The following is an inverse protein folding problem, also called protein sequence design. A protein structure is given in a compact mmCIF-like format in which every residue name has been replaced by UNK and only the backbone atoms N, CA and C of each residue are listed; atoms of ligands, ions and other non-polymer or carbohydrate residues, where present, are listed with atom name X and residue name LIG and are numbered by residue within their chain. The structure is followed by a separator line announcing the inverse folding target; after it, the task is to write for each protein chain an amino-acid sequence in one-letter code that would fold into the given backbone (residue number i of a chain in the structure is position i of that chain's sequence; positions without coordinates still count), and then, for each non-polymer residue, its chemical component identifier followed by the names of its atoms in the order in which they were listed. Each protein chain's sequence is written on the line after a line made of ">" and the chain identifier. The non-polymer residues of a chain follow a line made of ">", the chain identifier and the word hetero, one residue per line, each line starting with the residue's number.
data_IF_739226955388
#
_entry.id   IF_739226955388
#
_cell.length_a   1.000
_cell.length_b   1.000
_cell.length_c   1.000
_cell.angle_alpha   90.00
_cell.angle_beta   90.00
_cell.angle_gamma   90.00
#
_symmetry.space_group_name_H-M   'P 1'
#
loop_
_entity.id
_entity.type
_entity.pdbx_description
1 polymer ?
#
# COMPACT_ATOMS: atom_id res chain seq x y z
N UNK A 1 15.67 14.66 -9.37
CA UNK A 1 16.50 14.51 -7.90
C UNK A 1 15.49 13.77 -6.84
N UNK A 2 16.15 12.45 -6.84
CA UNK A 2 15.31 11.82 -5.82
C UNK A 2 14.96 12.60 -4.46
N UNK A 3 13.87 12.47 -4.51
CA UNK A 3 13.41 13.60 -3.02
C UNK A 3 13.39 12.71 -1.90
N UNK A 4 14.86 12.95 -0.70
CA UNK A 4 15.07 12.27 0.27
C UNK A 4 13.78 11.51 1.01
N UNK A 5 13.04 10.56 0.52
CA UNK A 5 11.92 10.07 1.30
C UNK A 5 11.80 10.37 3.15
N UNK A 6 13.14 10.39 3.51
CA UNK A 6 13.73 10.40 5.08
C UNK A 6 12.87 12.01 5.67
N UNK A 7 13.38 12.69 4.76
CA UNK A 7 13.04 14.47 4.98
C UNK A 7 11.62 15.33 4.35
N UNK A 8 10.91 13.74 3.77
CA UNK A 8 9.28 14.12 3.76
C UNK A 8 8.36 14.61 5.06
N UNK A 9 7.57 15.07 5.29
CA UNK A 9 6.49 15.15 5.86
C UNK A 9 5.73 13.71 5.91
N UNK A 10 5.15 13.68 7.34
CA UNK A 10 4.59 12.24 7.72
C UNK A 10 3.39 12.09 6.44
N UNK A 11 2.55 13.02 6.15
CA UNK A 11 1.75 12.46 4.99
C UNK A 11 2.58 12.45 3.38
N UNK A 12 3.15 13.06 3.00
CA UNK A 12 3.74 12.82 1.92
C UNK A 12 4.93 11.62 1.39
N UNK A 13 5.78 11.42 2.90
CA UNK A 13 5.86 10.00 2.43
C UNK A 13 4.94 8.66 2.36
N UNK A 14 3.95 8.84 3.19
CA UNK A 14 2.97 7.52 3.31
C UNK A 14 1.96 7.60 2.09
N UNK A 15 1.61 8.75 0.86
CA UNK A 15 1.07 9.21 0.32
C UNK A 15 1.79 8.64 -1.28
N UNK A 16 3.43 8.82 -1.16
CA UNK A 16 4.59 8.55 -2.13
C UNK A 16 4.79 7.07 -2.12
N UNK A 17 4.93 6.67 -0.88
CA UNK A 17 5.15 4.70 -0.47
C UNK A 17 4.39 3.83 -0.22
N UNK A 18 3.35 4.07 0.12
CA UNK A 18 2.57 2.94 0.88
C UNK A 18 0.72 2.90 0.08
N UNK A 19 0.11 4.46 0.39
CA UNK A 19 -1.41 4.65 0.09
C UNK A 19 -1.40 4.35 -1.32
N UNK A 20 -0.67 4.41 -2.37
CA UNK A 20 -1.69 3.53 -3.22
C UNK A 20 -1.87 2.57 -3.46
N UNK A 21 -1.05 1.54 -2.83
CA UNK A 21 -1.23 -0.12 -2.66
C UNK A 21 -2.21 -0.03 -1.25
N UNK A 22 -1.98 0.45 -1.00
CA UNK A 22 -3.01 -0.06 0.41
C UNK A 22 -4.53 0.82 0.03
N UNK A 23 -5.03 1.96 -0.22
CA UNK A 23 -6.09 1.94 -1.33
C UNK A 23 -6.74 1.33 -2.16
N UNK A 24 -6.26 0.26 -3.13
CA UNK A 24 -6.07 -0.43 -4.17
C UNK A 24 -6.65 -2.27 -3.52
N UNK A 25 -5.55 -2.25 -2.09
CA UNK A 25 -5.80 -3.86 -1.28
C UNK A 25 -7.15 -3.69 -0.08
N UNK A 26 -7.36 -2.35 0.09
CA UNK A 26 -8.49 -1.85 1.10
C UNK A 26 -10.19 -2.25 -0.10
N UNK A 27 -9.90 -1.42 -1.12
CA UNK A 27 -10.85 -1.46 -2.05
C UNK A 27 -11.19 -3.00 -2.28
N UNK A 28 -10.13 -3.91 -2.79
CA UNK A 28 -10.32 -5.39 -2.81
C UNK A 28 -10.85 -5.92 -1.82
N UNK A 29 -10.72 -5.97 -0.11
CA UNK A 29 -10.82 -6.45 0.82
C UNK A 29 -12.59 -6.13 1.45
N UNK A 30 -12.41 -4.71 1.10
CA UNK A 30 -14.18 -4.17 1.22
C UNK A 30 -14.71 -5.09 0.26
N UNK A 31 -14.96 -5.70 -0.89
CA UNK A 31 -15.47 -5.96 -1.63
C UNK A 31 -15.29 -7.96 -1.19
N UNK A 32 -14.21 -8.60 -0.68
CA UNK A 32 -14.24 -9.84 -1.18
C UNK A 32 -14.84 -9.83 0.60
N UNK A 33 -14.42 -9.36 1.15
CA UNK A 33 -14.79 -9.74 2.53
C UNK A 33 -14.37 -11.24 3.53
N UNK A 34 -13.23 -11.43 3.20
CA UNK A 34 -12.55 -12.69 3.59
C UNK A 34 -12.57 -12.65 5.39
N UNK A 35 -12.37 -13.97 5.53
CA UNK A 35 -12.91 -14.46 7.46
C UNK A 35 -11.15 -14.08 7.78
N UNK A 36 -10.39 -13.48 7.13
CA UNK A 36 -8.83 -13.33 7.66
C UNK A 36 -8.17 -12.58 7.14
N UNK A 37 -9.20 -10.96 7.06
CA UNK A 37 -8.94 -9.57 6.78
C UNK A 37 -6.83 -9.30 6.65
N UNK A 38 -6.80 -9.52 7.63
CA UNK A 38 -5.36 -9.28 7.48
C UNK A 38 -4.33 -9.52 6.67
N UNK A 39 -4.62 -11.20 6.99
CA UNK A 39 -3.62 -11.88 6.11
C UNK A 39 -3.96 -11.50 4.29
N UNK A 40 -5.09 -11.61 4.42
CA UNK A 40 -5.42 -11.32 2.80
C UNK A 40 -4.99 -9.80 2.26
N UNK A 41 -5.01 -8.83 2.98
CA UNK A 41 -4.10 -7.89 2.69
C UNK A 41 -2.86 -7.89 2.38
N UNK A 42 -2.17 -8.46 3.67
CA UNK A 42 -1.01 -8.32 3.54
C UNK A 42 -0.21 -9.74 2.27
N UNK A 43 -1.28 -10.20 1.95
CA UNK A 43 -1.00 -11.05 0.61
C UNK A 43 -0.88 -9.89 -0.74
N UNK A 44 -1.87 -9.70 -0.68
CA UNK A 44 -2.16 -8.23 -1.90
C UNK A 44 -1.22 -7.83 -1.66
N UNK A 45 -0.35 -7.09 -0.86
CA UNK A 45 0.49 -6.17 -0.78
C UNK A 45 1.61 -6.86 -1.49
N UNK A 46 1.78 -7.97 -0.66
CA UNK A 46 3.22 -8.54 -1.36
C UNK A 46 3.31 -8.98 -2.69
N UNK A 47 2.30 -9.46 -3.10
CA UNK A 47 2.23 -9.76 -4.31
C UNK A 47 1.65 -9.11 -5.47
N UNK A 48 1.36 -7.47 -5.15
CA UNK A 48 1.54 -5.99 -6.29
C UNK A 48 2.66 -5.45 -5.63
N UNK A 49 3.65 -5.48 -5.13
CA UNK A 49 4.40 -4.41 -4.52
C UNK A 49 5.47 -3.96 -5.54
N UNK A 50 5.67 -5.24 -6.67
CA UNK A 50 6.57 -4.42 -7.55
C UNK A 50 5.64 -3.57 -8.84
N UNK A 51 4.29 -3.80 -9.11
CA UNK A 51 3.74 -2.69 -9.72
C UNK A 51 3.76 -1.68 -8.82
N UNK A 52 3.71 -1.67 -7.76
CA UNK A 52 4.10 0.07 -6.71
C UNK A 52 5.29 0.26 -6.36
N UNK A 53 6.37 -0.08 -6.36
CA UNK A 53 7.98 -0.17 -6.30
C UNK A 53 8.75 1.00 -7.44
N UNK A 54 8.71 1.95 -6.80
CA UNK A 54 10.40 2.81 -7.23
C UNK A 54 10.80 3.26 -5.99
#
# INVERSE_FOLDING_TARGET
>A
QKADLSTLPTRAYLDQTVVPILLQGMSQLARDRPAKPIEHLALYLQQNKEKYGE
#
